data_IF_998708383477
#
_entry.id   IF_998708383477
#
_cell.length_a   1.000
_cell.length_b   1.000
_cell.length_c   1.000
_cell.angle_alpha   90.00
_cell.angle_beta   90.00
_cell.angle_gamma   90.00
#
_symmetry.space_group_name_H-M   'P 1'
#
loop_
_entity.id
_entity.type
_entity.pdbx_description
1 polymer ?
#
# COMPACT_ATOMS: atom_id res chain seq x y z
N UNK A 1 -41.33 -40.56 3.08
CA UNK A 1 -40.23 -40.18 1.72
C UNK A 1 -39.31 -38.42 1.83
N UNK A 2 -38.53 -37.94 1.72
CA UNK A 2 -38.45 -36.78 1.79
C UNK A 2 -38.21 -35.95 0.61
N UNK A 3 -38.83 -34.96 0.37
CA UNK A 3 -38.76 -34.03 -0.90
C UNK A 3 -37.22 -33.69 -1.14
N UNK A 4 -36.30 -34.15 -2.42
CA UNK A 4 -35.60 -33.37 -2.76
C UNK A 4 -36.24 -31.93 -3.43
N UNK A 5 -35.92 -30.52 -2.20
CA UNK A 5 -35.80 -29.53 -2.61
C UNK A 5 -34.73 -29.39 -3.79
N UNK A 6 -34.51 -29.66 -5.39
CA UNK A 6 -33.98 -28.52 -6.09
C UNK A 6 -33.64 -27.24 -5.77
N UNK A 7 -32.64 -26.73 -4.79
CA UNK A 7 -32.53 -25.33 -5.10
C UNK A 7 -31.80 -25.14 -6.03
N UNK A 8 -32.44 -24.15 -7.39
CA UNK A 8 -32.11 -23.09 -8.26
C UNK A 8 -31.38 -22.42 -7.87
N UNK A 9 -30.00 -22.60 -7.76
CA UNK A 9 -29.43 -21.06 -7.65
C UNK A 9 -29.42 -20.39 -8.86
N UNK A 10 -29.52 -19.07 -8.84
CA UNK A 10 -30.25 -18.47 -10.00
C UNK A 10 -28.61 -17.94 -10.51
N UNK A 11 -28.33 -18.86 -11.38
CA UNK A 11 -26.82 -18.54 -12.25
C UNK A 11 -26.94 -17.39 -12.97
N UNK A 12 -26.15 -16.17 -12.63
CA UNK A 12 -26.02 -15.09 -13.84
C UNK A 12 -25.18 -15.96 -14.79
N UNK A 13 -25.04 -15.22 -16.44
CA UNK A 13 -24.04 -15.59 -16.94
C UNK A 13 -23.24 -14.21 -17.62
N UNK A 14 -22.21 -14.35 -17.99
CA UNK A 14 -21.51 -13.69 -18.20
C UNK A 14 -21.85 -13.29 -19.83
N UNK A 15 -22.75 -11.84 -20.01
CA UNK A 15 -22.84 -11.22 -21.51
C UNK A 15 -22.22 -12.46 -22.45
N UNK A 16 -22.78 -13.08 -23.52
CA UNK A 16 -22.54 -13.58 -24.46
C UNK A 16 -21.22 -14.60 -24.51
N UNK A 17 -21.36 -15.22 -22.78
CA UNK A 17 -20.89 -16.78 -22.86
C UNK A 17 -21.98 -17.76 -21.91
N UNK A 18 -21.56 -18.90 -22.43
CA UNK A 18 -22.19 -20.12 -20.92
C UNK A 18 -21.49 -20.08 -19.60
N UNK A 19 -20.47 -19.71 -19.52
CA UNK A 19 -20.12 -19.48 -18.37
C UNK A 19 -20.73 -19.08 -16.97
N UNK A 20 -21.20 -19.64 -16.20
CA UNK A 20 -21.97 -19.24 -14.78
C UNK A 20 -21.08 -18.65 -14.36
N UNK A 21 -21.89 -17.78 -13.59
CA UNK A 21 -21.29 -17.01 -12.77
C UNK A 21 -22.12 -17.15 -11.19
N UNK A 22 -21.02 -16.89 -10.16
CA UNK A 22 -21.86 -16.65 -8.49
C UNK A 22 -21.34 -15.49 -7.84
N UNK A 23 -22.31 -14.99 -6.87
CA UNK A 23 -21.91 -13.62 -6.45
C UNK A 23 -21.74 -12.24 -7.16
N UNK A 24 -22.11 -12.29 -8.39
CA UNK A 24 -21.91 -10.91 -9.33
C UNK A 24 -20.23 -10.95 -10.35
N UNK A 25 -19.29 -12.10 -9.45
CA UNK A 25 -17.88 -12.00 -9.66
C UNK A 25 -17.20 -12.97 -9.99
N UNK A 26 -17.83 -14.12 -9.06
CA UNK A 26 -17.05 -15.37 -9.53
C UNK A 26 -17.42 -16.67 -10.55
N UNK A 27 -16.25 -17.21 -11.22
CA UNK A 27 -16.78 -17.65 -12.35
C UNK A 27 -16.91 -19.41 -11.57
N UNK A 28 -17.66 -20.35 -12.33
CA UNK A 28 -17.82 -21.36 -11.92
C UNK A 28 -17.65 -22.28 -13.13
N UNK A 29 -16.18 -23.16 -12.62
CA UNK A 29 -15.94 -24.04 -14.08
C UNK A 29 -16.86 -25.33 -14.09
N UNK A 30 -17.41 -25.75 -14.97
CA UNK A 30 -18.18 -26.75 -14.90
C UNK A 30 -17.91 -28.03 -13.96
N UNK A 31 -16.51 -28.55 -13.64
CA UNK A 31 -16.11 -29.36 -13.50
C UNK A 31 -15.92 -29.29 -11.74
N UNK A 32 -16.69 -28.10 -11.31
CA UNK A 32 -16.45 -27.67 -9.68
C UNK A 32 -15.16 -27.18 -9.04
N UNK A 33 -13.95 -27.51 -9.97
CA UNK A 33 -12.74 -26.96 -9.63
C UNK A 33 -13.05 -25.38 -9.27
N UNK A 34 -12.72 -25.31 -7.46
CA UNK A 34 -12.45 -24.33 -6.62
C UNK A 34 -10.79 -24.56 -5.62
N UNK A 35 -10.08 -23.38 -5.98
CA UNK A 35 -8.71 -23.40 -4.77
C UNK A 35 -9.56 -23.58 -3.14
N UNK A 36 -10.50 -23.08 -3.34
CA UNK A 36 -10.96 -23.00 -1.42
C UNK A 36 -10.79 -24.50 -0.91
N UNK A 37 -11.24 -25.83 -1.64
CA UNK A 37 -11.13 -27.26 -0.96
C UNK A 37 -10.63 -27.83 -2.13
N UNK A 38 -9.48 -27.27 -2.72
CA UNK A 38 -8.66 -28.30 -3.63
C UNK A 38 -7.19 -28.07 -3.59
N UNK A 39 -6.10 -28.69 -2.84
CA UNK A 39 -5.12 -28.33 -2.85
C UNK A 39 -4.16 -28.53 -3.95
N UNK A 40 -4.47 -29.19 -5.24
CA UNK A 40 -4.52 -29.40 -6.71
C UNK A 40 -4.71 -27.78 -7.44
N UNK A 41 -5.79 -27.82 -7.03
CA UNK A 41 -6.19 -26.50 -7.82
C UNK A 41 -5.51 -25.18 -7.48
N UNK A 42 -4.45 -25.23 -6.35
CA UNK A 42 -3.39 -23.92 -6.60
C UNK A 42 -2.65 -23.57 -7.41
N UNK A 43 -1.85 -22.68 -7.66
CA UNK A 43 -1.00 -22.64 -9.11
C UNK A 43 0.80 -23.08 -8.28
N UNK A 44 1.53 -24.19 -9.22
CA UNK A 44 2.10 -24.45 -8.80
C UNK A 44 3.25 -23.88 -7.98
N UNK A 45 4.04 -24.33 -6.91
CA UNK A 45 5.20 -24.04 -6.39
C UNK A 45 6.47 -24.30 -6.86
N UNK A 46 7.07 -23.85 -7.67
CA UNK A 46 8.34 -23.87 -7.93
C UNK A 46 9.71 -24.64 -7.23
N UNK A 47 10.49 -25.19 -7.22
CA UNK A 47 11.98 -25.56 -6.73
C UNK A 47 12.39 -24.40 -5.42
N UNK A 48 12.57 -22.98 -6.32
CA UNK A 48 12.95 -22.13 -5.80
C UNK A 48 12.43 -21.13 -4.66
N UNK A 49 10.89 -22.35 -4.95
CA UNK A 49 9.50 -21.45 -3.33
C UNK A 49 8.87 -20.69 -4.58
N UNK A 50 9.05 -20.46 -5.31
CA UNK A 50 8.37 -19.27 -6.22
C UNK A 50 6.89 -19.77 -6.70
N UNK A 51 6.16 -19.16 -6.88
CA UNK A 51 4.53 -19.59 -7.48
C UNK A 51 4.74 -18.91 -8.70
N UNK A 52 4.45 -19.09 -9.79
CA UNK A 52 4.20 -18.88 -11.03
C UNK A 52 2.98 -18.68 -11.82
N UNK A 53 2.29 -17.11 -12.01
CA UNK A 53 1.28 -17.40 -12.87
C UNK A 53 1.16 -16.71 -13.93
N UNK A 54 1.41 -17.10 -15.17
CA UNK A 54 1.59 -16.41 -16.21
C UNK A 54 0.63 -16.15 -16.95
N UNK A 55 0.45 -14.86 -17.28
CA UNK A 55 -0.60 -14.17 -17.89
C UNK A 55 -0.40 -13.71 -19.17
N UNK A 56 -1.59 -13.50 -20.42
CA UNK A 56 -1.87 -12.54 -21.23
C UNK A 56 -2.63 -11.66 -20.84
N UNK A 57 -2.12 -10.43 -21.59
CA UNK A 57 -3.30 -9.10 -21.64
C UNK A 57 -3.70 -8.60 -23.47
N UNK A 58 -5.12 -8.87 -23.35
CA UNK A 58 -5.86 -8.54 -23.95
C UNK A 58 -5.08 -6.64 -25.04
N UNK A 59 -5.06 -6.75 -26.15
CA UNK A 59 -4.63 -5.68 -26.99
C UNK A 59 -6.08 -4.45 -26.89
N UNK A 60 -6.88 -5.06 -25.59
CA UNK A 60 -8.03 -3.55 -25.45
C UNK A 60 -7.94 -2.34 -24.35
N UNK A 61 -6.69 -2.93 -23.65
CA UNK A 61 -6.03 -1.79 -22.77
C UNK A 61 -5.12 -0.89 -23.20
N UNK A 62 -5.12 0.52 -22.53
CA UNK A 62 -4.44 1.57 -23.01
C UNK A 62 -3.45 1.91 -21.72
N UNK A 63 -1.84 1.88 -22.20
CA UNK A 63 -0.79 1.83 -21.77
C UNK A 63 -0.51 2.40 -20.22
N UNK A 64 -1.58 3.36 -20.01
CA UNK A 64 -1.93 3.31 -18.85
C UNK A 64 -2.63 2.64 -17.75
N UNK A 65 -3.24 2.08 -18.49
CA UNK A 65 -3.88 0.84 -17.62
C UNK A 65 -3.14 -0.14 -17.60
N UNK A 66 -2.34 -0.63 -18.88
CA UNK A 66 -1.56 -1.84 -18.29
C UNK A 66 -0.33 -1.14 -17.18
N UNK A 67 0.12 -0.23 -17.27
CA UNK A 67 0.91 0.18 -16.10
C UNK A 67 0.14 0.51 -14.96
N UNK A 68 -1.27 0.48 -14.75
CA UNK A 68 -1.55 0.43 -13.41
C UNK A 68 -1.64 -1.16 -13.09
N UNK A 69 -2.17 -2.38 -14.20
CA UNK A 69 -2.14 -3.49 -13.87
C UNK A 69 -0.79 -3.97 -13.48
N UNK A 70 0.28 -3.70 -14.04
CA UNK A 70 1.39 -4.21 -13.45
C UNK A 70 1.81 -3.63 -12.52
N UNK A 71 1.65 -2.08 -11.53
CA UNK A 71 1.65 -2.03 -10.57
C UNK A 71 0.67 -2.63 -9.33
N UNK A 72 0.06 -3.04 -9.84
CA UNK A 72 -1.32 -3.37 -9.24
C UNK A 72 -0.34 -4.93 -8.44
N UNK A 73 0.32 -5.68 -9.50
CA UNK A 73 0.88 -7.01 -8.97
C UNK A 73 2.25 -6.70 -7.75
N UNK A 74 2.20 -5.87 -7.72
CA UNK A 74 3.53 -5.66 -7.32
C UNK A 74 3.68 -5.58 -5.50
N UNK A 75 2.58 -5.63 -4.83
CA UNK A 75 2.12 -5.97 -3.70
C UNK A 75 2.26 -7.63 -3.75
N UNK A 76 1.85 -8.37 -4.63
CA UNK A 76 2.09 -9.75 -4.59
C UNK A 76 3.50 -10.13 -5.08
N UNK A 77 4.10 -9.36 -5.86
CA UNK A 77 5.92 -9.89 -5.78
C UNK A 77 6.80 -9.18 -4.64
N UNK A 78 6.35 -8.63 -4.15
CA UNK A 78 6.69 -7.85 -3.06
C UNK A 78 6.72 -8.83 -1.47
N UNK A 79 5.16 -8.93 -1.49
CA UNK A 79 4.59 -9.72 -0.12
C UNK A 79 4.79 -10.82 -0.01
N UNK A 80 4.54 -11.51 -1.10
CA UNK A 80 4.57 -13.08 -1.60
C UNK A 80 5.19 -13.95 -2.30
N UNK A 81 4.81 -14.84 -2.08
CA UNK A 81 5.88 -16.01 -3.25
C UNK A 81 5.14 -15.96 -4.77
N UNK A 82 4.12 -15.69 -4.70
CA UNK A 82 3.31 -14.86 -6.56
C UNK A 82 4.00 -14.43 -6.69
N UNK A 83 4.36 -14.54 -8.39
CA UNK A 83 4.91 -13.87 -9.59
C UNK A 83 4.27 -14.36 -10.85
N UNK A 84 2.95 -12.73 -11.03
CA UNK A 84 2.47 -12.99 -11.87
C UNK A 84 3.40 -12.70 -12.93
N UNK A 85 3.64 -13.13 -14.44
CA UNK A 85 4.61 -13.03 -15.57
C UNK A 85 4.07 -13.13 -17.27
N UNK A 86 3.97 -12.37 -17.76
CA UNK A 86 3.72 -12.48 -19.22
C UNK A 86 4.35 -13.93 -19.72
N UNK A 87 3.15 -14.55 -20.23
CA UNK A 87 2.81 -15.83 -20.57
C UNK A 87 4.43 -15.92 -21.89
N UNK A 88 4.65 -17.19 -21.90
CA UNK A 88 5.70 -17.30 -23.14
C UNK A 88 4.83 -19.14 -23.83
N UNK A 89 4.77 -20.34 -23.32
CA UNK A 89 4.53 -21.35 -23.86
C UNK A 89 4.27 -22.01 -22.71
N UNK A 90 3.46 -21.62 -21.54
CA UNK A 90 2.90 -22.27 -20.58
C UNK A 90 1.26 -22.41 -20.84
N UNK A 91 1.13 -23.93 -20.40
CA UNK A 91 -0.16 -24.46 -20.87
C UNK A 91 -1.14 -24.10 -20.34
N UNK A 92 -0.84 -23.94 -18.49
CA UNK A 92 -1.70 -23.15 -17.79
C UNK A 92 -1.68 -21.74 -17.56
N UNK A 93 -2.56 -20.77 -17.46
CA UNK A 93 -2.31 -19.43 -17.65
C UNK A 93 -3.79 -18.45 -17.29
N UNK A 94 -3.90 -17.26 -17.20
CA UNK A 94 -4.90 -16.59 -17.10
C UNK A 94 -4.62 -15.86 -18.09
N UNK A 95 -5.88 -15.13 -18.90
CA UNK A 95 -6.17 -14.57 -19.80
C UNK A 95 -7.14 -13.37 -19.60
N UNK A 96 -6.09 -12.13 -19.68
CA UNK A 96 -6.40 -11.14 -18.77
C UNK A 96 -7.65 -9.76 -19.78
N UNK A 97 -8.94 -10.12 -19.98
CA UNK A 97 -9.97 -9.53 -20.89
C UNK A 97 -10.39 -8.05 -20.59
N UNK A 98 -10.40 -7.42 -21.36
CA UNK A 98 -10.95 -5.82 -21.09
C UNK A 98 -12.76 -5.31 -21.81
N UNK A 99 -13.42 -6.88 -21.67
CA UNK A 99 -14.75 -6.55 -22.73
C UNK A 99 -16.02 -7.43 -21.27
N UNK A 100 -16.28 -6.58 -22.09
CA UNK A 100 -17.74 -7.61 -21.20
C UNK A 100 -18.45 -6.31 -19.77
N UNK A 101 -17.65 -5.44 -19.96
CA UNK A 101 -18.50 -4.44 -18.24
C UNK A 101 -18.59 -4.74 -17.17
N UNK A 102 -18.02 -6.47 -16.72
CA UNK A 102 -18.24 -7.41 -15.45
C UNK A 102 -16.11 -6.88 -15.30
N UNK A 103 -16.26 -7.18 -13.74
CA UNK A 103 -15.20 -7.63 -12.97
C UNK A 103 -15.58 -9.21 -12.83
N UNK A 104 -15.05 -9.77 -13.02
CA UNK A 104 -14.75 -11.44 -12.52
C UNK A 104 -13.97 -12.45 -13.06
N UNK A 105 -13.55 -13.64 -11.71
CA UNK A 105 -12.47 -14.23 -12.31
C UNK A 105 -12.80 -15.56 -11.65
N UNK A 106 -12.16 -16.96 -11.82
CA UNK A 106 -12.53 -17.82 -11.39
C UNK A 106 -11.69 -18.56 -10.07
N UNK A 107 -12.27 -18.85 -9.54
CA UNK A 107 -11.56 -19.37 -8.07
C UNK A 107 -9.94 -20.58 -8.07
N UNK A 108 -9.17 -20.00 -7.96
CA UNK A 108 -7.60 -20.97 -8.21
C UNK A 108 -7.50 -21.23 -9.16
N UNK A 109 -6.84 -22.00 -9.73
CA UNK A 109 -6.26 -22.64 -11.07
C UNK A 109 -7.12 -23.62 -11.47
N UNK A 110 -7.65 -23.58 -12.31
CA UNK A 110 -8.89 -24.63 -13.24
C UNK A 110 -8.08 -25.29 -14.56
N UNK A 111 -6.72 -24.79 -14.79
CA UNK A 111 -5.56 -25.81 -16.00
C UNK A 111 -6.46 -25.17 -17.19
N UNK A 112 -5.51 -25.07 -18.39
CA UNK A 112 -5.07 -24.09 -19.68
C UNK A 112 -5.28 -23.16 -19.49
N UNK A 113 -6.26 -22.27 -20.08
CA UNK A 113 -6.07 -20.89 -20.52
C UNK A 113 -7.57 -21.05 -19.16
N UNK A 114 -7.61 -19.87 -18.68
CA UNK A 114 -8.33 -19.09 -17.76
C UNK A 114 -8.87 -17.58 -17.55
N UNK A 115 -9.91 -17.08 -18.08
CA UNK A 115 -10.53 -16.04 -18.28
C UNK A 115 -10.32 -15.17 -17.07
N UNK A 116 -9.50 -14.11 -17.17
CA UNK A 116 -10.20 -13.13 -16.05
C UNK A 116 -10.77 -11.81 -16.34
N UNK A 117 -12.04 -11.34 -16.72
CA UNK A 117 -12.32 -10.47 -16.87
C UNK A 117 -12.27 -8.51 -15.70
N UNK A 118 -11.40 -8.26 -16.82
CA UNK A 118 -10.98 -6.98 -15.94
C UNK A 118 -11.83 -5.60 -16.95
N UNK A 119 -12.59 -5.34 -17.33
CA UNK A 119 -13.36 -4.43 -18.22
C UNK A 119 -12.69 -3.06 -17.99
N UNK A 120 -12.23 -2.32 -18.86
CA UNK A 120 -11.33 -1.41 -19.44
C UNK A 120 -11.95 -0.19 -18.53
N UNK A 121 -13.82 -0.11 -18.62
CA UNK A 121 -14.42 1.48 -17.55
C UNK A 121 -14.18 0.84 -16.21
N UNK A 122 -14.86 -0.24 -15.77
CA UNK A 122 -15.25 -0.34 -14.38
C UNK A 122 -14.47 -1.15 -13.73
N UNK A 123 -13.14 -2.04 -13.61
CA UNK A 123 -12.22 -2.41 -13.05
C UNK A 123 -11.04 -2.42 -12.89
N UNK A 124 -10.41 -1.06 -13.18
CA UNK A 124 -9.67 -0.23 -13.52
C UNK A 124 -9.05 0.20 -12.28
N UNK A 125 -8.95 -0.64 -11.38
CA UNK A 125 -8.03 0.37 -9.84
C UNK A 125 -7.43 -0.70 -9.06
N UNK A 126 -6.76 -0.01 -8.44
CA UNK A 126 -5.39 -1.53 -7.85
C UNK A 126 -6.77 -2.38 -6.95
N UNK A 127 -7.18 -2.36 -6.02
CA UNK A 127 -8.01 -3.02 -5.27
C UNK A 127 -8.91 -3.86 -6.05
N UNK A 128 -9.33 -3.43 -7.36
CA UNK A 128 -10.09 -4.37 -7.95
C UNK A 128 -9.62 -5.25 -8.85
N UNK A 129 -8.39 -4.66 -9.29
CA UNK A 129 -7.46 -5.62 -10.07
C UNK A 129 -6.80 -7.02 -9.18
N UNK A 130 -6.64 -6.60 -7.61
CA UNK A 130 -5.87 -7.50 -6.68
C UNK A 130 -7.21 -8.05 -6.25
N UNK A 131 -8.44 -8.16 -6.31
CA UNK A 131 -9.30 -8.63 -6.04
C UNK A 131 -9.78 -9.67 -6.70
N UNK A 132 -9.49 -9.70 -8.34
CA UNK A 132 -10.16 -10.38 -8.88
C UNK A 132 -8.77 -11.62 -9.79
N UNK A 133 -7.36 -11.15 -9.43
CA UNK A 133 -6.30 -12.13 -9.19
C UNK A 133 -5.94 -12.96 -7.62
N UNK A 134 -6.96 -12.26 -6.70
CA UNK A 134 -6.75 -13.30 -5.52
C UNK A 134 -7.85 -14.18 -4.83
N UNK A 135 -8.75 -13.83 -6.23
CA UNK A 135 -10.02 -14.83 -5.94
C UNK A 135 -9.98 -16.52 -5.17
N UNK A 136 -10.17 -16.17 -3.96
CA UNK A 136 -9.57 -17.38 -3.43
C UNK A 136 -10.64 -17.86 -1.73
N UNK A 137 -11.78 -16.96 -1.49
CA UNK A 137 -12.42 -16.90 -0.23
C UNK A 137 -13.50 -16.44 -0.28
N UNK A 138 -14.64 -17.18 -0.25
CA UNK A 138 -15.50 -17.03 0.66
C UNK A 138 -15.51 -17.70 2.40
N UNK A 139 -16.19 -17.53 3.57
CA UNK A 139 -15.45 -17.70 4.55
C UNK A 139 -17.05 -18.22 5.55
N UNK A 140 -17.12 -19.03 6.17
CA UNK A 140 -18.23 -20.48 6.63
C UNK A 140 -18.20 -19.46 7.77
N UNK A 141 -17.83 -18.82 8.49
CA UNK A 141 -18.02 -18.05 10.06
C UNK A 141 -18.47 -16.45 9.57
N UNK A 142 -18.36 -16.04 8.47
CA UNK A 142 -18.96 -14.52 8.48
C UNK A 142 -19.51 -13.85 9.06
N UNK A 143 -21.41 -15.01 9.17
CA UNK A 143 -22.18 -14.38 10.00
C UNK A 143 -22.01 -14.15 11.71
N UNK A 144 -20.61 -14.31 11.74
CA UNK A 144 -20.66 -14.20 13.57
C UNK A 144 -19.75 -12.62 13.68
N UNK A 145 -19.61 -12.34 12.31
CA UNK A 145 -18.72 -10.74 12.22
C UNK A 145 -19.61 -9.47 11.71
N UNK A 146 -21.18 -10.07 10.33
CA UNK A 146 -21.22 -9.26 10.19
C UNK A 146 -22.79 -9.96 9.86
N UNK A 147 -24.22 -8.77 9.56
CA UNK A 147 -24.99 -9.25 9.58
C UNK A 147 -25.79 -8.56 8.46
N UNK A 148 -26.40 -9.88 7.56
CA UNK A 148 -26.98 -9.75 6.30
C UNK A 148 -28.58 -8.97 6.13
N UNK A 149 -28.65 -8.12 5.65
CA UNK A 149 -30.01 -7.69 5.63
C UNK A 149 -30.78 -7.71 4.57
N UNK A 150 -31.22 -8.34 4.40
CA UNK A 150 -31.89 -9.25 3.55
C UNK A 150 -33.40 -8.61 2.78
N UNK A 151 -33.92 -7.85 3.78
CA UNK A 151 -34.72 -7.04 3.51
C UNK A 151 -34.39 -5.81 2.27
N UNK A 152 -32.98 -5.03 2.28
CA UNK A 152 -32.24 -4.28 1.29
C UNK A 152 -31.53 -5.16 0.49
N UNK A 153 -31.68 -6.42 0.58
CA UNK A 153 -31.28 -6.98 -0.93
C UNK A 153 -31.88 -7.28 -2.37
N UNK A 154 -31.61 -7.01 -3.44
CA UNK A 154 -32.20 -7.58 -4.62
C UNK A 154 -32.95 -9.08 -4.61
N UNK A 155 -34.33 -9.43 -4.64
CA UNK A 155 -34.51 -10.97 -4.43
C UNK A 155 -33.72 -11.80 -5.63
N UNK A 156 -33.18 -11.38 -7.07
CA UNK A 156 -32.20 -11.76 -7.63
C UNK A 156 -31.34 -11.92 -7.24
N UNK A 157 -30.51 -11.32 -5.74
CA UNK A 157 -29.51 -11.50 -5.89
C UNK A 157 -29.12 -11.90 -4.21
N UNK A 158 -30.05 -12.11 -3.68
CA UNK A 158 -29.96 -13.03 -2.05
C UNK A 158 -28.90 -14.65 -1.99
N UNK A 159 -28.70 -15.31 -3.39
CA UNK A 159 -28.14 -16.36 -3.25
C UNK A 159 -26.82 -15.76 -3.33
N UNK A 160 -25.99 -14.28 -3.53
CA UNK A 160 -24.77 -13.93 -3.32
C UNK A 160 -24.32 -14.04 -2.24
N UNK A 161 -25.37 -14.07 -1.02
CA UNK A 161 -24.84 -13.85 0.30
C UNK A 161 -24.95 -15.62 0.81
N UNK A 162 -25.15 -16.35 0.23
CA UNK A 162 -25.40 -17.68 0.55
C UNK A 162 -23.81 -18.23 0.97
N UNK A 163 -23.94 -18.86 2.05
CA UNK A 163 -22.80 -19.97 2.93
C UNK A 163 -21.94 -21.16 2.00
N UNK A 164 -20.75 -21.02 1.69
CA UNK A 164 -20.17 -22.16 1.55
C UNK A 164 -18.94 -22.58 2.74
N UNK A 165 -18.98 -23.54 2.41
CA UNK A 165 -17.85 -24.46 3.39
C UNK A 165 -16.34 -23.89 2.79
N UNK A 166 -15.60 -23.64 4.16
CA UNK A 166 -14.51 -22.94 3.78
C UNK A 166 -13.57 -23.41 4.86
N UNK A 167 -11.87 -23.21 4.57
CA UNK A 167 -10.86 -23.13 5.66
C UNK A 167 -10.38 -21.31 5.53
N UNK A 168 -10.52 -21.09 6.46
CA UNK A 168 -9.94 -19.38 6.80
C UNK A 168 -8.66 -19.60 7.44
N UNK A 169 -8.18 -20.65 6.94
CA UNK A 169 -6.14 -20.93 7.46
C UNK A 169 -5.90 -20.33 8.80
N UNK A 170 -6.44 -20.44 9.30
CA UNK A 170 -6.39 -19.93 11.51
C UNK A 170 -6.75 -18.49 11.19
N UNK A 171 -7.24 -17.66 10.25
CA UNK A 171 -7.12 -16.32 10.68
C UNK A 171 -8.19 -15.55 10.57
N UNK A 172 -8.20 -14.34 11.72
CA UNK A 172 -8.98 -13.90 12.20
C UNK A 172 -10.07 -13.15 10.67
N UNK A 173 -11.54 -12.32 11.24
CA UNK A 173 -12.36 -11.92 9.90
C UNK A 173 -11.40 -10.45 9.78
N UNK A 174 -11.41 -10.15 8.14
CA UNK A 174 -10.94 -9.22 7.58
C UNK A 174 -11.95 -8.14 7.13
N UNK A 175 -11.97 -7.33 7.74
CA UNK A 175 -13.33 -6.49 7.56
C UNK A 175 -12.63 -5.56 6.28
N UNK A 176 -11.24 -5.61 6.54
CA UNK A 176 -10.45 -4.39 5.24
C UNK A 176 -10.18 -5.21 3.86
N UNK A 177 -10.38 -7.07 4.11
CA UNK A 177 -10.01 -7.45 3.10
C UNK A 177 -10.52 -7.04 1.61
N UNK A 178 -9.55 -6.80 0.76
CA UNK A 178 -10.11 -6.71 -1.09
C UNK A 178 -11.20 -7.64 -1.22
N UNK A 179 -10.81 -8.87 -0.89
CA UNK A 179 -12.30 -9.73 -1.08
C UNK A 179 -13.22 -9.56 -0.25
N UNK A 180 -13.77 -8.63 0.52
CA UNK A 180 -14.94 -8.38 0.64
C UNK A 180 -15.82 -7.24 0.09
N UNK A 181 -17.15 -7.66 0.07
CA UNK A 181 -18.02 -6.39 -0.38
C UNK A 181 -18.06 -5.43 -0.09
N UNK A 182 -18.33 -4.13 -0.80
CA UNK A 182 -18.99 -2.82 0.07
C UNK A 182 -20.48 -3.01 0.92
N UNK A 183 -20.56 -1.90 1.90
CA UNK A 183 -21.52 -2.29 3.02
C UNK A 183 -23.01 -2.45 2.11
N UNK A 184 -22.71 -1.61 1.02
CA UNK A 184 -24.28 -1.57 0.29
C UNK A 184 -24.05 -2.50 -1.48
N UNK A 185 -23.47 -3.61 -0.98
CA UNK A 185 -23.51 -4.25 -2.58
C UNK A 185 -24.45 -4.68 -2.52
N UNK A 186 -25.00 -4.99 -3.49
CA UNK A 186 -26.29 -5.18 -4.21
C UNK A 186 -27.60 -5.00 -3.77
N UNK A 187 -27.55 -3.60 -2.98
CA UNK A 187 -28.94 -3.53 -2.44
C UNK A 187 -29.87 -2.37 -3.25
N UNK A 188 -31.16 -2.46 -3.24
CA UNK A 188 -32.02 -2.25 -4.02
C UNK A 188 -33.04 -0.85 -3.63
N UNK A 189 -32.29 -0.56 -1.90
CA UNK A 189 -32.61 0.72 -1.40
C UNK A 189 -31.16 1.48 -1.43
N UNK A 190 -31.47 3.02 -2.33
CA UNK A 190 -30.50 3.64 -2.24
C UNK A 190 -30.04 4.11 -0.49
N UNK A 191 -28.40 3.87 -0.47
CA UNK A 191 -28.00 4.21 1.00
C UNK A 191 -28.04 3.24 2.03
N UNK A 192 -28.94 1.64 1.50
CA UNK A 192 -29.12 1.40 2.96
C UNK A 192 -28.18 0.26 2.48
N UNK A 193 -27.63 -0.37 3.79
CA UNK A 193 -26.53 -1.16 3.60
C UNK A 193 -27.04 -2.89 4.01
N UNK A 194 -26.43 -3.73 2.97
CA UNK A 194 -26.72 -4.74 3.09
C UNK A 194 -25.81 -5.86 3.80
N UNK A 195 -24.91 -5.39 4.16
CA UNK A 195 -23.62 -5.77 4.46
C UNK A 195 -23.36 -4.97 5.69
N UNK A 196 -23.28 -5.35 7.26
CA UNK A 196 -23.52 -4.54 8.48
C UNK A 196 -22.25 -5.01 9.41
N UNK A 197 -21.25 -4.34 9.69
CA UNK A 197 -20.25 -5.34 11.05
C UNK A 197 -20.87 -5.27 12.16
N UNK A 198 -20.29 -6.38 13.19
CA UNK A 198 -20.63 -6.94 14.30
C UNK A 198 -19.07 -6.26 14.92
N UNK A 199 -19.67 -6.09 16.14
CA UNK A 199 -20.72 -5.24 17.05
C UNK A 199 -20.95 -4.13 16.73
N UNK A 200 -19.96 -3.54 15.88
CA UNK A 200 -19.70 -2.10 15.89
C UNK A 200 -20.09 -1.92 13.91
N UNK A 201 -20.95 -1.34 13.86
CA UNK A 201 -21.71 -1.05 12.57
C UNK A 201 -21.16 -0.03 11.75
N UNK A 202 -19.84 0.91 12.41
CA UNK A 202 -19.19 1.73 11.61
C UNK A 202 -18.00 1.39 11.32
N UNK A 203 -17.31 0.37 11.56
CA UNK A 203 -15.88 -0.42 10.89
C UNK A 203 -16.67 -0.58 9.31
N UNK A 204 -15.09 0.51 8.98
CA UNK A 204 -15.27 0.31 7.26
C UNK A 204 -15.38 -1.16 6.64
N UNK A 205 -15.55 -1.46 5.64
CA UNK A 205 -15.53 -2.63 4.73
C UNK A 205 -15.81 -2.41 3.60
N UNK A 206 -14.86 -3.03 2.65
CA UNK A 206 -14.88 -3.49 1.41
C UNK A 206 -14.26 -2.44 0.64
N UNK A 207 -12.94 -2.00 1.19
CA UNK A 207 -12.14 -1.32 0.72
C UNK A 207 -11.62 -1.67 -0.90
N UNK A 208 -11.06 -0.60 -1.83
CA UNK A 208 -10.54 -1.19 -3.09
C UNK A 208 -9.29 -0.48 -3.13
N UNK A 209 -8.47 -0.08 -2.05
CA UNK A 209 -7.17 0.62 -2.17
C UNK A 209 -6.29 -0.33 -2.09
N UNK A 210 -5.88 -1.46 -1.82
CA UNK A 210 -5.45 -2.50 -2.12
C UNK A 210 -5.66 -3.93 -1.58
N UNK A 211 -4.41 -4.66 -1.43
CA UNK A 211 -3.86 -6.19 -0.54
C UNK A 211 -4.24 -5.51 1.12
N UNK A 212 -5.50 -5.95 1.97
CA UNK A 212 -4.81 -6.06 3.11
C UNK A 212 -3.76 -6.83 3.90
N UNK A 213 -3.34 -6.41 4.76
CA UNK A 213 -2.72 -7.56 5.67
C UNK A 213 -2.92 -8.83 6.05
N UNK A 214 -4.16 -8.92 6.02
CA UNK A 214 -4.98 -10.50 6.28
C UNK A 214 -4.97 -11.05 4.93
N UNK A 215 -5.39 -10.43 3.96
CA UNK A 215 -5.34 -11.19 2.36
C UNK A 215 -3.47 -11.99 2.06
N UNK A 216 -2.71 -10.53 2.66
CA UNK A 216 -1.23 -11.37 2.09
C UNK A 216 -1.04 -12.48 3.23
N UNK A 217 -1.09 -12.39 4.47
CA UNK A 217 -1.28 -13.41 5.43
C UNK A 217 -1.85 -14.35 4.68
N UNK A 218 -3.31 -14.79 4.05
CA UNK A 218 -3.52 -15.48 3.91
C UNK A 218 -3.05 -16.07 2.77
N UNK A 219 -2.66 -15.65 1.75
CA UNK A 219 -1.73 -15.63 0.83
C UNK A 219 -0.41 -16.69 0.90
N UNK A 220 0.09 -16.39 1.93
CA UNK A 220 1.41 -16.65 2.25
C UNK A 220 1.20 -17.69 3.34
N UNK A 221 -0.03 -18.32 3.96
CA UNK A 221 -0.16 -19.32 4.26
C UNK A 221 -0.76 -20.64 3.56
N UNK A 222 -1.78 -19.75 2.22
CA UNK A 222 -1.53 -20.83 1.59
C UNK A 222 -1.01 -21.90 0.89
N UNK A 223 0.10 -20.71 0.38
CA UNK A 223 1.30 -21.08 -0.66
C UNK A 223 2.46 -21.19 0.73
N UNK A 224 2.56 -21.67 1.43
CA UNK A 224 3.55 -21.52 2.48
C UNK A 224 5.06 -20.67 2.20
N UNK A 225 4.63 -19.43 1.60
CA UNK A 225 6.17 -18.74 1.10
C UNK A 225 6.87 -18.60 2.28
N UNK A 226 7.89 -19.07 1.42
CA UNK A 226 9.51 -19.25 2.92
C UNK A 226 9.58 -17.47 3.33
N UNK A 227 9.30 -16.70 2.40
CA UNK A 227 9.80 -15.12 3.05
C UNK A 227 8.75 -14.20 3.99
N UNK A 228 8.73 -13.94 4.67
CA UNK A 228 8.13 -13.11 5.60
C UNK A 228 8.03 -11.71 5.23
N UNK A 229 6.73 -11.79 3.92
CA UNK A 229 6.26 -10.73 3.93
C UNK A 229 4.99 -9.78 4.70
N UNK A 230 5.20 -8.53 5.31
CA UNK A 230 4.53 -8.27 5.90
C UNK A 230 3.72 -6.97 5.39
N UNK A 231 2.48 -6.52 5.40
CA UNK A 231 1.85 -4.90 5.11
C UNK A 231 1.31 -4.48 6.52
N UNK A 232 1.88 -3.19 6.59
CA UNK A 232 1.66 -2.76 7.43
C UNK A 232 0.93 -1.47 6.85
N UNK A 233 -0.56 -1.00 7.74
CA UNK A 233 -1.15 -0.26 7.03
C UNK A 233 -1.45 1.05 8.13
N UNK A 234 -0.93 0.88 8.99
CA UNK A 234 -1.80 1.99 10.36
C UNK A 234 -0.49 3.04 10.16
N UNK A 235 -0.88 4.21 10.50
CA UNK A 235 -0.37 5.42 10.16
C UNK A 235 0.50 6.03 11.37
N UNK A 236 0.61 4.77 12.27
CA UNK A 236 2.27 4.46 13.08
C UNK A 236 2.07 3.06 13.29
N UNK A 237 2.99 2.82 14.03
CA UNK A 237 3.51 1.42 14.30
C UNK A 237 5.54 0.76 14.68
N UNK A 238 5.53 -0.60 14.64
CA UNK A 238 6.69 -1.05 14.98
C UNK A 238 7.15 -1.94 14.18
N UNK A 239 8.42 -2.13 13.68
CA UNK A 239 9.40 -3.04 12.78
C UNK A 239 10.65 -3.76 13.84
N UNK A 240 10.14 -4.60 14.06
CA UNK A 240 11.47 -5.54 14.84
C UNK A 240 12.13 -6.89 13.93
N UNK A 241 13.08 -6.92 14.01
CA UNK A 241 13.73 -8.16 13.68
C UNK A 241 12.93 -9.78 14.25
N UNK A 242 13.03 -10.83 13.75
CA UNK A 242 12.63 -11.67 14.54
C UNK A 242 13.58 -12.16 15.88
N UNK A 243 12.50 -12.72 16.75
CA UNK A 243 13.03 -12.94 18.21
C UNK A 243 13.27 -11.40 18.62
N UNK A 244 13.44 -10.49 18.38
CA UNK A 244 14.15 -9.64 19.01
C UNK A 244 13.44 -9.06 20.44
N UNK A 245 14.10 -8.75 21.58
CA UNK A 245 16.05 -7.91 21.20
C UNK A 245 16.54 -9.72 21.81
N UNK A 246 16.11 -10.81 21.05
CA UNK A 246 17.00 -12.04 21.02
C UNK A 246 17.55 -12.10 19.83
N UNK A 247 18.74 -13.02 19.29
CA UNK A 247 18.94 -13.53 18.14
C UNK A 247 17.80 -13.67 17.33
N UNK A 248 18.27 -13.14 16.26
CA UNK A 248 17.65 -13.21 15.16
C UNK A 248 17.77 -14.35 13.87
N UNK A 249 16.83 -15.31 13.50
CA UNK A 249 17.50 -16.55 12.57
C UNK A 249 18.56 -15.99 11.41
N UNK A 250 19.19 -17.69 11.69
CA UNK A 250 20.02 -17.73 9.92
C UNK A 250 18.89 -17.55 9.14
N UNK A 251 19.73 -17.46 7.54
CA UNK A 251 19.16 -18.02 6.23
C UNK A 251 17.67 -17.53 6.64
N UNK A 252 17.31 -16.10 6.84
CA UNK A 252 15.92 -15.73 6.79
C UNK A 252 16.05 -13.96 5.97
N UNK A 253 15.04 -13.97 4.96
CA UNK A 253 14.42 -12.77 4.21
C UNK A 253 13.25 -12.47 5.40
N UNK A 254 13.04 -10.86 5.52
CA UNK A 254 11.74 -10.57 5.67
C UNK A 254 11.90 -8.92 5.34
N UNK A 255 10.25 -9.31 4.90
CA UNK A 255 9.65 -7.55 4.09
C UNK A 255 8.76 -6.97 4.59
N UNK A 256 9.29 -5.55 5.08
CA UNK A 256 8.05 -4.86 5.48
C UNK A 256 7.78 -3.81 4.37
N UNK A 257 6.29 -3.69 4.00
CA UNK A 257 6.00 -2.74 3.33
C UNK A 257 5.31 -2.05 4.23
N UNK A 258 5.46 -0.39 4.17
CA UNK A 258 4.61 0.12 5.26
C UNK A 258 3.89 1.11 4.35
N UNK A 259 2.58 0.73 4.37
CA UNK A 259 1.67 1.85 3.58
C UNK A 259 0.38 2.07 3.96
N UNK A 260 0.69 3.50 4.13
CA UNK A 260 -0.11 4.82 4.73
C UNK A 260 -1.20 4.75 4.68
N UNK A 261 -2.17 5.61 5.00
CA UNK A 261 -3.40 6.01 4.14
C UNK A 261 -2.73 7.62 3.49
N UNK A 262 -2.36 8.08 3.91
CA UNK A 262 -1.35 9.56 3.63
C UNK A 262 -0.17 9.67 4.15
N UNK A 263 0.72 10.82 3.61
CA UNK A 263 1.98 11.25 4.06
C UNK A 263 2.94 10.89 3.67
N UNK A 264 3.76 11.28 4.47
CA UNK A 264 5.35 10.63 4.19
C UNK A 264 5.91 9.72 5.24
N UNK A 265 6.44 8.70 5.39
CA UNK A 265 6.93 7.33 6.15
C UNK A 265 7.88 8.46 6.45
N UNK A 266 8.38 8.28 7.95
CA UNK A 266 9.38 8.26 8.95
C UNK A 266 9.58 7.26 9.49
N UNK A 267 10.91 6.85 9.53
CA UNK A 267 11.32 5.54 10.25
C UNK A 267 12.55 5.82 10.90
N UNK A 268 12.83 5.70 12.35
CA UNK A 268 13.31 5.79 13.36
C UNK A 268 13.74 4.56 13.71
N UNK A 269 15.06 4.34 13.61
CA UNK A 269 15.76 2.74 14.67
C UNK A 269 16.13 3.10 15.94
N UNK A 270 15.33 2.54 16.79
CA UNK A 270 15.37 2.70 18.68
C UNK A 270 16.45 1.69 18.65
N UNK A 271 17.09 0.92 17.93
CA UNK A 271 18.12 -0.05 18.54
C UNK A 271 18.48 -1.06 16.87
N UNK A 272 19.42 -1.29 17.00
CA UNK A 272 20.68 -1.72 15.70
C UNK A 272 21.50 -2.20 15.93
N UNK A 273 21.49 -4.08 15.77
CA UNK A 273 22.68 -4.10 16.09
C UNK A 273 22.14 -5.60 15.08
N UNK A 274 23.39 -5.04 13.94
CA UNK A 274 22.78 -6.96 13.13
C UNK A 274 24.81 -6.81 12.56
N UNK A 275 25.02 -8.58 12.67
CA UNK A 275 26.33 -9.05 12.34
C UNK A 275 27.15 -8.17 11.23
N UNK A 276 28.04 -7.90 11.83
CA UNK A 276 28.94 -6.87 11.17
C UNK A 276 29.61 -7.78 10.15
N UNK A 277 29.94 -7.25 9.15
CA UNK A 277 31.05 -8.03 7.66
C UNK A 277 30.97 -6.87 7.18
N UNK A 278 32.33 -7.05 6.46
CA UNK A 278 33.10 -5.57 5.22
C UNK A 278 32.24 -5.94 4.11
N UNK A 279 31.32 -4.65 4.04
CA UNK A 279 30.80 -4.40 2.94
C UNK A 279 29.09 -4.66 3.40
N UNK A 280 28.77 -5.19 4.63
CA UNK A 280 27.52 -5.76 4.64
C UNK A 280 27.45 -7.17 3.62
N UNK A 281 27.99 -8.01 3.54
CA UNK A 281 27.75 -9.03 2.76
C UNK A 281 27.18 -9.97 3.23
N UNK A 282 27.25 -10.33 4.65
CA UNK A 282 26.42 -11.14 5.22
C UNK A 282 25.22 -10.61 5.51
N UNK A 283 24.82 -10.69 6.85
CA UNK A 283 23.52 -9.83 7.17
C UNK A 283 23.58 -8.14 6.87
N UNK A 284 22.44 -7.87 6.55
CA UNK A 284 21.98 -6.46 6.03
C UNK A 284 20.67 -6.24 6.27
N UNK A 285 20.36 -4.98 6.85
CA UNK A 285 18.58 -4.59 5.88
C UNK A 285 19.46 -3.39 5.33
N UNK A 286 18.31 -3.12 4.34
CA UNK A 286 18.01 -2.07 3.48
C UNK A 286 16.65 -1.75 3.17
N UNK A 287 16.52 -0.65 2.97
CA UNK A 287 15.24 0.57 2.75
C UNK A 287 15.25 1.16 1.59
N UNK A 288 13.66 0.88 1.18
CA UNK A 288 13.76 1.75 -0.33
C UNK A 288 12.34 2.51 -0.22
N UNK A 289 12.73 3.88 -0.92
CA UNK A 289 11.70 4.75 -0.83
C UNK A 289 10.61 4.33 -2.25
N UNK A 290 9.67 3.64 -1.37
CA UNK A 290 8.41 3.27 -2.45
C UNK A 290 8.16 1.73 -2.28
N UNK A 291 7.16 1.22 -2.93
CA UNK A 291 6.64 0.24 -2.76
C UNK A 291 7.09 -1.33 -2.72
N UNK A 292 8.45 -1.35 -3.49
CA UNK A 292 9.16 -2.13 -4.03
C UNK A 292 10.84 -1.99 -4.43
N UNK A 293 11.59 -3.75 -4.34
CA UNK A 293 12.62 -3.73 -4.32
C UNK A 293 13.27 -2.82 -5.83
N UNK A 294 12.20 -2.35 -6.66
CA UNK A 294 12.66 -1.43 -7.63
C UNK A 294 13.04 -0.17 -7.50
N UNK A 295 12.17 0.01 -6.57
CA UNK A 295 12.09 1.89 -5.54
C UNK A 295 13.54 2.32 -5.52
N UNK A 296 13.58 3.59 -5.59
CA UNK A 296 14.93 4.23 -4.96
C UNK A 296 15.29 3.85 -3.39
N UNK A 297 16.44 3.77 -3.35
CA UNK A 297 17.19 3.20 -1.93
C UNK A 297 17.68 4.37 -1.36
N UNK A 298 16.79 3.99 0.23
CA UNK A 298 17.11 5.14 1.16
C UNK A 298 18.21 4.72 2.35
N UNK A 299 18.72 4.08 2.44
CA UNK A 299 19.68 2.94 3.13
C UNK A 299 19.75 1.65 2.71
N UNK A 300 21.44 1.71 2.19
CA UNK A 300 21.84 0.58 1.16
C UNK A 300 22.48 0.05 2.26
N UNK A 301 22.60 -1.80 2.00
CA UNK A 301 23.17 -2.82 3.12
C UNK A 301 23.73 -2.46 4.19
N UNK A 302 23.02 -1.71 5.51
CA UNK A 302 23.91 -1.28 6.33
C UNK A 302 23.78 -2.54 7.56
N UNK A 303 24.85 -2.70 8.29
CA UNK A 303 25.44 -4.23 8.74
C UNK A 303 26.08 -3.28 10.73
N UNK A 304 26.30 -4.11 11.62
CA UNK A 304 27.20 -3.54 12.90
C UNK A 304 26.28 -3.21 13.68
N UNK A 305 26.63 -2.54 14.92
CA UNK A 305 26.11 -1.72 15.80
C UNK A 305 25.77 -0.30 15.62
N UNK A 306 24.56 0.69 15.93
CA UNK A 306 25.19 1.63 16.30
C UNK A 306 23.67 2.71 15.77
N UNK A 307 24.12 4.37 15.67
CA UNK A 307 22.87 4.85 15.52
C UNK A 307 22.48 5.15 14.07
N UNK A 308 21.41 4.49 13.42
CA UNK A 308 21.25 4.98 11.77
C UNK A 308 20.01 6.38 11.87
N UNK A 309 20.49 7.04 11.15
CA UNK A 309 19.62 8.59 11.03
C UNK A 309 18.12 8.03 10.62
N UNK A 310 17.60 8.84 11.04
CA UNK A 310 16.30 9.06 10.58
C UNK A 310 16.11 9.11 9.15
N UNK A 311 15.22 8.08 8.66
CA UNK A 311 14.97 8.05 7.13
C UNK A 311 13.41 8.52 6.92
N UNK A 312 13.05 9.38 5.71
CA UNK A 312 12.20 10.03 5.32
C UNK A 312 11.66 9.51 3.81
N UNK A 313 10.61 8.68 3.63
CA UNK A 313 9.87 8.41 2.33
C UNK A 313 9.17 9.61 1.62
N UNK A 314 9.48 9.65 0.05
CA UNK A 314 8.88 10.79 -0.79
C UNK A 314 7.39 10.59 -0.76
N UNK A 315 6.80 8.99 -0.20
CA UNK A 315 5.31 8.98 -0.49
C UNK A 315 5.07 8.33 0.38
N UNK A 316 3.49 8.08 0.77
CA UNK A 316 3.01 7.06 1.70
C UNK A 316 3.25 5.86 1.95
N UNK A 317 4.13 5.33 1.42
CA UNK A 317 4.84 3.96 1.26
C UNK A 317 6.60 3.91 1.55
N UNK A 318 7.19 3.30 1.79
CA UNK A 318 8.02 2.66 2.55
C UNK A 318 8.55 0.98 2.33
N UNK A 319 9.40 0.58 2.23
CA UNK A 319 9.64 -0.95 1.90
C UNK A 319 11.28 -1.28 2.69
N UNK A 320 10.86 -1.88 3.96
CA UNK A 320 12.08 -2.55 4.52
C UNK A 320 12.30 -4.00 4.02
N UNK A 321 13.49 -4.20 3.76
CA UNK A 321 14.36 -5.44 3.39
C UNK A 321 15.00 -6.12 4.85
N UNK A 322 14.87 -7.27 5.37
CA UNK A 322 16.38 -7.46 6.07
C UNK A 322 16.80 -8.86 5.51
N UNK A 323 17.90 -8.98 5.64
CA UNK A 323 18.23 -10.59 5.06
C UNK A 323 19.22 -11.14 6.04
N UNK A 324 19.44 -11.99 6.58
CA UNK A 324 20.73 -13.11 7.08
C UNK A 324 20.88 -14.04 6.72
N UNK A 325 22.12 -14.53 6.96
CA UNK A 325 23.05 -15.54 6.01
C UNK A 325 22.85 -16.34 6.87
N UNK A 326 23.53 -17.64 6.27
CA UNK A 326 23.79 -19.00 7.09
C UNK A 326 24.40 -18.80 8.76
N UNK A 327 24.94 -18.09 8.79
CA UNK A 327 25.88 -18.24 10.18
C UNK A 327 25.84 -16.96 10.58
N UNK A 328 26.49 -16.84 12.34
CA UNK A 328 26.44 -15.61 12.97
C UNK A 328 25.11 -14.84 13.34
N UNK A 329 24.58 -14.44 13.99
CA UNK A 329 23.67 -13.47 14.52
C UNK A 329 23.80 -12.57 15.57
N UNK A 330 22.89 -11.16 15.68
CA UNK A 330 23.62 -10.48 16.44
C UNK A 330 21.67 -10.09 17.40
N UNK A 331 21.52 -9.49 18.04
CA UNK A 331 20.13 -9.23 18.73
C UNK A 331 19.49 -8.45 17.94
N UNK A 332 19.43 -7.81 16.53
CA UNK A 332 18.82 -7.26 15.52
C UNK A 332 18.50 -6.17 15.33
N UNK A 333 17.24 -5.37 15.52
CA UNK A 333 16.55 -4.28 15.16
C UNK A 333 15.51 -4.28 15.54
N UNK A 334 15.10 -2.95 16.43
CA UNK A 334 13.62 -2.36 17.04
C UNK A 334 13.61 -1.22 15.93
N UNK A 335 12.58 -0.70 15.00
CA UNK A 335 12.52 0.67 14.35
C UNK A 335 11.12 1.21 14.70
N UNK A 336 10.78 2.22 14.69
CA UNK A 336 8.99 2.71 14.90
C UNK A 336 9.17 3.95 13.88
N UNK A 337 7.89 3.64 13.41
CA UNK A 337 7.56 4.81 11.86
C UNK A 337 6.41 5.07 12.37
N UNK A 338 6.16 6.67 11.91
CA UNK A 338 4.65 7.10 11.65
C UNK A 338 4.44 7.94 10.78
N UNK A 339 3.58 8.37 10.03
CA UNK A 339 3.01 8.93 8.85
C UNK A 339 2.85 10.00 8.86
N UNK A 340 2.82 11.72 7.60
CA UNK A 340 2.90 12.70 8.72
C UNK A 340 3.63 13.56 7.17
N UNK A 341 3.33 14.67 7.50
CA UNK A 341 3.80 15.83 6.11
C UNK A 341 5.24 15.86 6.94
N UNK A 342 6.76 14.75 6.52
CA UNK A 342 8.34 14.98 6.70
C UNK A 342 8.13 15.81 5.58
N UNK A 343 9.73 16.45 5.46
CA UNK A 343 10.10 16.97 4.59
C UNK A 343 11.70 15.89 4.63
N UNK A 344 12.31 15.88 3.25
CA UNK A 344 13.29 14.47 2.79
C UNK A 344 14.63 15.38 3.05
N UNK A 345 15.89 15.37 3.66
CA UNK A 345 16.82 16.13 3.05
C UNK A 345 17.24 15.85 1.95
N UNK A 346 17.92 17.09 1.25
CA UNK A 346 18.49 16.88 -0.36
C UNK A 346 17.13 16.90 -1.73
N UNK A 347 15.81 16.45 -0.58
CA UNK A 347 14.78 16.87 -1.70
C UNK A 347 14.21 18.03 -2.06
N UNK A 348 13.87 18.32 -2.99
CA UNK A 348 13.19 20.24 -3.40
C UNK A 348 11.74 19.44 -3.04
N UNK A 349 11.31 20.64 -2.70
CA UNK A 349 9.99 21.01 -1.90
C UNK A 349 9.37 22.56 -2.39
N UNK A 350 8.01 22.49 -2.13
CA UNK A 350 7.69 23.90 -3.01
C UNK A 350 6.13 24.06 -2.34
N UNK A 351 5.91 25.38 -2.54
CA UNK A 351 4.47 25.89 -2.04
C UNK A 351 3.27 25.36 -3.05
N UNK A 352 2.11 24.77 -2.76
CA UNK A 352 0.85 24.80 -3.32
C UNK A 352 0.84 25.08 -4.23
N UNK A 353 1.07 24.01 -6.01
CA UNK A 353 0.39 24.50 -7.57
C UNK A 353 1.76 24.76 -7.93
N UNK A 354 2.66 25.21 -7.41
CA UNK A 354 4.47 25.74 -7.96
C UNK A 354 4.49 24.34 -9.11
N UNK A 355 5.26 24.99 -10.20
CA UNK A 355 5.11 26.25 -10.42
C UNK A 355 3.88 27.17 -11.20
N UNK A 356 2.90 26.93 -11.29
CA UNK A 356 1.63 27.37 -11.30
C UNK A 356 1.46 28.45 -10.32
N UNK A 357 0.20 29.12 -10.54
CA UNK A 357 -0.11 30.27 -9.00
C UNK A 357 -0.57 29.47 -7.89
N UNK A 358 -0.12 29.98 -6.53
CA UNK A 358 -1.12 29.33 -5.72
C UNK A 358 -2.33 29.65 -5.33
N UNK A 359 -3.03 28.70 -4.17
CA UNK A 359 -4.27 29.03 -3.71
C UNK A 359 -4.65 30.34 -3.11
N UNK A 360 -5.45 31.29 -3.23
CA UNK A 360 -6.14 31.81 -2.39
C UNK A 360 -6.64 31.60 -0.59
N UNK A 361 -6.25 32.04 0.56
CA UNK A 361 -6.50 31.79 1.63
C UNK A 361 -5.90 30.71 2.27
N UNK A 362 -4.56 30.36 1.64
CA UNK A 362 -3.48 29.37 2.43
C UNK A 362 -3.08 29.45 3.53
N UNK A 363 -2.81 28.51 4.70
CA UNK A 363 -1.93 28.43 5.88
C UNK A 363 -0.84 27.36 5.70
N UNK A 364 0.25 27.22 5.26
CA UNK A 364 0.71 26.07 5.02
C UNK A 364 2.08 26.22 5.92
N UNK A 365 2.16 24.73 6.52
CA UNK A 365 3.00 25.11 7.80
C UNK A 365 3.97 23.82 7.31
N UNK A 366 5.52 23.94 7.46
CA UNK A 366 6.49 22.72 7.31
C UNK A 366 7.23 23.14 8.20
N UNK A 367 7.51 21.85 9.06
CA UNK A 367 8.28 21.41 10.48
C UNK A 367 9.21 20.55 9.81
N UNK A 368 10.52 20.98 10.31
CA UNK A 368 11.89 20.56 9.87
C UNK A 368 12.14 19.92 11.00
N UNK A 369 12.69 18.90 11.00
CA UNK A 369 13.52 18.64 12.57
C UNK A 369 14.55 17.35 12.02
N UNK A 370 15.47 18.11 12.45
CA UNK A 370 16.82 17.22 12.19
C UNK A 370 17.54 16.06 13.21
N UNK A 371 17.83 15.28 12.78
CA UNK A 371 18.71 13.79 13.69
C UNK A 371 19.24 14.91 15.09
N UNK A 372 19.29 14.20 16.42
CA UNK A 372 20.11 14.29 17.28
C UNK A 372 21.88 14.54 16.84
N UNK A 373 22.31 15.63 17.29
CA UNK A 373 23.72 16.32 16.39
C UNK A 373 23.87 16.74 15.41
N UNK A 374 22.66 17.21 14.89
CA UNK A 374 22.76 18.18 13.14
C UNK A 374 21.89 19.21 13.14
N UNK A 375 22.32 19.69 12.44
CA UNK A 375 21.29 21.45 12.31
C UNK A 375 21.00 21.30 10.81
N UNK A 376 20.14 22.37 10.41
CA UNK A 376 19.23 22.32 9.29
C UNK A 376 19.74 23.34 9.01
N UNK A 377 20.31 22.90 7.40
CA UNK A 377 20.12 24.39 6.20
C UNK A 377 19.68 24.09 4.74
N UNK A 378 18.63 25.45 5.01
CA UNK A 378 17.66 25.32 3.72
C UNK A 378 18.11 26.43 2.84
N UNK A 379 18.06 25.86 1.95
CA UNK A 379 17.99 26.64 0.68
C UNK A 379 16.60 27.14 -0.21
N UNK A 380 16.03 27.89 0.03
CA UNK A 380 15.34 28.88 -1.39
C UNK A 380 16.22 29.04 -2.56
N UNK A 381 15.47 27.93 -3.52
CA UNK A 381 16.12 27.87 -4.93
C UNK A 381 15.51 29.18 -5.84
N UNK A 382 13.96 29.24 -5.72
CA UNK A 382 12.96 30.15 -6.49
C UNK A 382 12.00 30.70 -5.35
N UNK A 383 11.81 31.93 -5.31
CA UNK A 383 10.16 33.07 -4.61
C UNK A 383 9.76 33.87 -5.25
N UNK A 384 8.79 33.93 -5.42
CA UNK A 384 7.97 35.31 -5.89
C UNK A 384 5.86 34.79 -5.42
N UNK A 385 5.67 35.80 -4.62
CA UNK A 385 4.88 35.83 -4.10
C UNK A 385 4.41 37.62 -4.25
N UNK A 386 2.74 38.22 -3.75
CA UNK A 386 2.69 39.34 -3.86
C UNK A 386 3.62 40.27 -2.67
N UNK A 387 3.85 41.02 -3.39
CA UNK A 387 4.71 42.28 -2.69
C UNK A 387 3.84 43.15 -2.35
N UNK A 388 4.03 43.29 -0.99
CA UNK A 388 4.01 44.40 0.09
C UNK A 388 4.64 44.88 0.97
N UNK A 389 4.59 46.35 1.82
CA UNK A 389 5.29 46.64 2.88
C UNK A 389 4.62 45.92 4.03
N UNK A 390 5.95 45.34 4.85
CA UNK A 390 5.62 44.21 5.61
C UNK A 390 5.45 43.16 5.69
N UNK A 391 5.36 42.57 4.16
CA UNK A 391 4.78 41.23 3.75
C UNK A 391 3.54 41.10 4.61
N UNK A 392 2.64 42.05 4.60
CA UNK A 392 1.05 42.13 5.52
C UNK A 392 0.12 41.23 4.49
N UNK A 393 0.22 40.84 3.11
CA UNK A 393 -0.50 40.20 2.80
C UNK A 393 0.16 38.79 1.97
N UNK A 394 0.50 38.52 1.27
CA UNK A 394 1.28 37.06 1.01
C UNK A 394 2.68 36.76 1.71
N UNK A 395 2.57 36.21 3.03
CA UNK A 395 4.45 35.65 2.87
C UNK A 395 5.22 34.30 3.49
N UNK A 396 5.95 34.54 3.26
CA UNK A 396 6.78 33.05 3.95
C UNK A 396 7.20 33.34 5.28
N UNK A 397 7.41 33.37 6.09
CA UNK A 397 7.73 33.57 7.48
C UNK A 397 9.08 31.93 7.59
N UNK A 398 10.12 32.16 8.13
CA UNK A 398 11.06 31.45 8.53
C UNK A 398 11.47 31.40 9.80
N UNK A 399 11.40 30.62 10.70
CA UNK A 399 11.59 29.98 12.41
C UNK A 399 13.00 28.83 12.71
N UNK A 400 13.56 29.75 13.34
CA UNK A 400 14.56 28.93 13.99
C UNK A 400 14.19 28.27 14.98
N UNK A 401 13.36 27.04 15.21
CA UNK A 401 12.84 26.38 15.92
C UNK A 401 11.51 25.83 15.63
N UNK A 402 10.74 25.08 16.53
CA UNK A 402 9.79 24.07 16.09
C UNK A 402 8.96 24.81 15.71
N UNK A 403 8.56 26.34 16.39
CA UNK A 403 6.83 26.89 16.39
C UNK A 403 7.29 28.35 16.17
N UNK A 404 5.89 29.17 16.43
CA UNK A 404 5.82 30.23 15.75
C UNK A 404 6.44 31.07 17.05
N UNK A 405 6.60 30.25 18.09
CA UNK A 405 7.79 31.05 19.54
C UNK A 405 8.94 31.48 19.23
N UNK A 406 9.33 30.21 18.41
CA UNK A 406 11.10 30.52 18.16
C UNK A 406 11.20 31.69 17.36
N UNK A 407 12.75 31.92 17.09
CA UNK A 407 12.96 33.21 16.83
C UNK A 407 13.10 33.54 15.21
N UNK A 408 12.11 34.21 14.84
CA UNK A 408 11.87 34.41 13.20
C UNK A 408 12.96 35.30 12.38
N UNK A 409 13.50 34.20 11.57
CA UNK A 409 14.61 34.60 10.84
C UNK A 409 14.50 35.23 10.08
N UNK A 410 13.25 35.15 9.07
CA UNK A 410 12.87 36.11 8.13
C UNK A 410 11.46 36.28 7.48
N UNK A 411 11.00 37.29 7.30
CA UNK A 411 9.08 37.21 6.60
C UNK A 411 10.02 37.64 4.80
N UNK A 412 9.35 36.78 4.00
CA UNK A 412 9.64 37.28 2.60
C UNK A 412 8.01 37.51 2.12
N UNK A 413 8.32 38.38 0.77
CA UNK A 413 7.29 38.35 0.22
C UNK A 413 7.45 38.95 -1.24
N UNK A 414 7.00 39.18 -2.17
CA UNK A 414 7.60 39.91 -3.41
C UNK A 414 8.50 38.70 -4.48
N UNK A 415 9.20 39.13 -5.37
CA UNK A 415 10.58 38.83 -5.80
C UNK A 415 11.74 38.11 -5.23
N UNK A 416 13.04 37.44 -4.55
CA UNK A 416 13.72 37.12 -3.84
C UNK A 416 14.73 36.02 -4.67
N UNK A 417 15.66 36.51 -4.74
CA UNK A 417 16.70 35.75 -5.02
C UNK A 417 17.66 34.29 -4.12
N UNK A 418 17.81 33.33 -5.15
CA UNK A 418 18.37 32.37 -3.83
C UNK A 418 19.13 32.80 -2.64
N UNK A 419 18.50 31.93 -1.17
CA UNK A 419 18.97 32.52 -0.45
C UNK A 419 19.17 31.18 0.83
N UNK A 420 20.21 31.37 1.39
CA UNK A 420 20.42 29.86 2.40
C UNK A 420 20.39 30.54 3.89
N UNK A 421 19.65 29.69 4.62
CA UNK A 421 19.29 29.48 5.97
C UNK A 421 19.51 28.75 7.30
N UNK A 422 20.26 29.01 7.83
CA UNK A 422 21.08 27.80 8.81
C UNK A 422 20.42 27.61 10.54
N UNK A 423 19.95 26.59 10.98
CA UNK A 423 19.44 26.78 11.91
C UNK A 423 20.29 26.96 13.12
N UNK A 424 20.44 27.26 14.31
CA UNK A 424 21.06 27.07 15.34
C UNK A 424 21.14 25.89 16.27
N UNK A 425 19.50 25.16 16.35
CA UNK A 425 19.20 24.43 17.08
C UNK A 425 18.86 22.57 15.51
N UNK A 426 17.89 21.58 16.11
CA UNK A 426 18.27 20.76 15.10
C UNK A 426 16.59 20.72 14.35
N UNK A 427 16.05 22.33 14.68
CA UNK A 427 14.34 22.19 14.23
C UNK A 427 14.19 23.60 13.47
N UNK A 428 13.43 23.65 12.29
CA UNK A 428 13.56 24.70 11.34
C UNK A 428 11.57 24.65 11.22
N UNK A 429 11.05 25.77 11.49
CA UNK A 429 9.90 25.90 10.73
C UNK A 429 9.52 26.92 9.86
N UNK A 430 8.78 26.77 8.60
CA UNK A 430 8.67 27.29 7.53
C UNK A 430 7.05 27.69 7.58
N UNK A 431 6.19 29.23 7.41
CA UNK A 431 4.98 29.23 7.43
C UNK A 431 4.41 29.96 6.44
N UNK A 432 3.96 29.76 5.23
CA UNK A 432 3.34 30.33 4.46
C UNK A 432 1.66 31.07 4.09
N UNK A 433 1.29 32.31 4.47
CA UNK A 433 0.30 32.18 3.96
C UNK A 433 -0.02 33.41 2.73
N UNK A 434 -1.38 32.98 2.46
CA UNK A 434 -1.53 33.54 1.56
C UNK A 434 -2.92 34.61 1.50
N UNK A 435 -3.45 35.21 1.32
CA UNK A 435 -4.92 36.38 0.95
C UNK A 435 -5.83 35.85 -0.26
N UNK A 436 -6.68 36.48 -0.19
CA UNK A 436 -7.82 36.42 -1.19
C UNK A 436 -7.46 36.52 -2.96
N UNK A 437 -6.30 37.43 -2.58
CA UNK A 437 -6.28 38.01 -4.07
C UNK A 437 -4.51 37.79 -4.68
N UNK A 438 -3.87 38.45 -5.69
CA UNK A 438 -2.83 38.50 -6.38
C UNK A 438 -1.89 36.89 -5.60
N UNK A 439 -2.30 35.98 -6.54
CA UNK A 439 -1.62 34.87 -6.24
C UNK A 439 -0.30 34.51 -7.33
N UNK A 440 0.68 34.41 -7.15
CA UNK A 440 1.91 34.00 -8.00
C UNK A 440 2.16 32.44 -7.73
N UNK A 441 3.65 32.39 -8.37
CA UNK A 441 4.23 31.10 -8.24
C UNK A 441 4.74 30.53 -7.12
N UNK A 442 5.07 30.95 -5.95
CA UNK A 442 5.29 30.63 -4.86
C UNK A 442 6.61 30.73 -4.42
N UNK A 443 7.16 29.27 -4.05
CA UNK A 443 8.55 28.84 -3.66
C UNK A 443 9.03 27.52 -4.31
N UNK A 444 10.06 27.48 -4.67
CA UNK A 444 11.16 25.91 -4.07
C UNK A 444 12.01 26.25 -3.45
N UNK A 445 11.91 25.37 -2.49
CA UNK A 445 13.48 25.20 -1.39
C UNK A 445 13.73 23.88 -1.26
N UNK A 446 14.41 23.47 -0.82
CA UNK A 446 15.25 22.24 -0.33
C UNK A 446 15.78 22.22 0.89
N UNK A 447 16.68 21.49 1.56
CA UNK A 447 17.27 21.77 2.56
C UNK A 447 18.02 20.09 2.74
N UNK A 448 19.50 20.59 3.52
CA UNK A 448 19.94 19.57 3.75
C UNK A 448 20.58 19.04 5.51
N UNK A 449 20.69 18.30 6.25
CA UNK A 449 21.25 18.06 7.74
C UNK A 449 22.73 18.09 7.58
N UNK A 450 23.29 19.21 8.75
CA UNK A 450 24.48 19.60 8.38
C UNK A 450 24.81 19.31 10.41
N UNK A 451 26.40 17.96 10.17
CA UNK A 451 26.60 17.95 11.53
C UNK A 451 26.91 19.04 12.47
N UNK A 452 26.44 19.02 13.84
CA UNK A 452 26.44 20.15 14.93
C UNK A 452 27.98 19.53 15.61
N UNK A 453 29.03 20.38 14.66
CA UNK A 453 30.02 20.43 15.53
C UNK A 453 30.43 20.98 16.77
#
# INVERSE_FOLDING_TARGET
MKCIVNLFLLLMFIPDSDIPMMEGDILIHPRGRSAINCVSCLWPKSADGTVLIPYNLSSGYSQQQVSLFQNSLQEFHTLTCIRFVPRTTEKDFISILSTGGICASFIGRIGGEQQVYLDSGSCMSRGTIQHELEHNVHRSDRDDFVTIMTQFISPDKIGNFDKMDTNNVGLEYDYGSVMHYPGNAFSNTSGQATIVPKPNPSIPIGQRIGLSPLDVSKINRLYQCDDSGLLLNSANGTVTSANYPSTYPNNSTSVWLIRTPSGQVSLQFIAFDVQFSTDCVSDYIKIFDGPSKASPVLLDRTCGMGLIPQLISSTSQMLIEFVSDTSITATGFKATYTSGAFYAPGKNFTSPGYPAAYSPNMNCIWKITAPAGYKISLTLHDFMMESAPNCIYDSLSIYDGADTSSVLMVKYCGTKSARTFNSTGNAMMLNFISDKSFQYKGFLASFVFVSAT
#
